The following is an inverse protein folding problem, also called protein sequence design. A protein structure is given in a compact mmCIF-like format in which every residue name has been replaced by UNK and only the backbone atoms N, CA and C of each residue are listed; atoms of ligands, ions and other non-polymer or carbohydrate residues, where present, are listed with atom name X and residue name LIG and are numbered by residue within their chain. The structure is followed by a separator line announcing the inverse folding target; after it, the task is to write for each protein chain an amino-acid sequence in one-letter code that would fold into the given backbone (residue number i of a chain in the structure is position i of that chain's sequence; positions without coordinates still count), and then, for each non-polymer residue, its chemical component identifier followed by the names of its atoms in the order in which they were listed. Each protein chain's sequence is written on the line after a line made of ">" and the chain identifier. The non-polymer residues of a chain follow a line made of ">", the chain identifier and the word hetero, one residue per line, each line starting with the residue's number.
data_IF_951670735794
#
_entry.id   IF_951670735794
#
_cell.length_a   1.000
_cell.length_b   1.000
_cell.length_c   1.000
_cell.angle_alpha   90.00
_cell.angle_beta   90.00
_cell.angle_gamma   90.00
#
_symmetry.space_group_name_H-M   'P 1'
#
loop_
_entity.id
_entity.type
_entity.pdbx_description
1 polymer ?
#
# COMPACT_ATOMS: atom_id res chain seq x y z
N UNK A 1 -37.45 -15.48 -5.13
CA UNK A 1 -36.61 -14.32 -5.34
C UNK A 1 -35.78 -14.52 -6.50
N UNK A 2 -36.17 -13.94 -7.56
CA UNK A 2 -35.90 -14.06 -9.08
C UNK A 2 -34.15 -13.30 -9.01
N UNK A 3 -32.87 -14.25 -9.49
CA UNK A 3 -31.84 -13.66 -9.84
C UNK A 3 -31.67 -11.85 -9.95
N UNK A 4 -32.47 -11.54 -11.07
CA UNK A 4 -32.43 -9.89 -11.37
C UNK A 4 -32.78 -9.34 -10.07
N UNK A 5 -33.87 -10.12 -9.25
CA UNK A 5 -34.24 -9.41 -7.92
C UNK A 5 -33.21 -9.07 -6.78
N UNK A 6 -32.44 -10.30 -6.38
CA UNK A 6 -31.61 -9.97 -5.42
C UNK A 6 -30.48 -9.54 -6.34
N UNK A 7 -29.92 -9.25 -7.46
CA UNK A 7 -28.98 -7.62 -8.22
C UNK A 7 -29.65 -6.27 -7.68
N UNK A 8 -31.09 -6.46 -7.63
CA UNK A 8 -31.71 -5.16 -7.48
C UNK A 8 -31.85 -4.92 -6.23
N UNK A 9 -32.04 -5.69 -5.08
CA UNK A 9 -32.27 -5.33 -4.17
C UNK A 9 -31.38 -5.91 -2.71
N UNK A 10 -30.26 -6.98 -3.28
CA UNK A 10 -29.43 -8.11 -2.33
C UNK A 10 -28.46 -7.45 -2.14
N UNK A 11 -27.45 -7.13 -3.11
CA UNK A 11 -25.72 -6.86 -3.31
C UNK A 11 -25.58 -5.62 -3.01
N UNK A 12 -26.25 -4.87 -3.66
CA UNK A 12 -25.94 -3.52 -4.03
C UNK A 12 -26.54 -2.30 -3.07
N UNK A 13 -26.17 -2.65 -1.44
CA UNK A 13 -25.30 -1.70 -0.82
C UNK A 13 -24.51 -0.50 -1.40
N UNK A 14 -25.35 0.52 -1.77
CA UNK A 14 -25.29 2.39 -2.19
C UNK A 14 -24.36 2.59 -1.96
N UNK A 15 -23.21 1.82 -1.19
CA UNK A 15 -21.77 2.92 -1.03
C UNK A 15 -20.67 2.11 -1.91
N UNK A 16 -21.19 1.01 -2.55
CA UNK A 16 -19.97 0.22 -3.56
C UNK A 16 -19.92 0.77 -4.55
N UNK A 17 -21.26 0.72 -5.41
CA UNK A 17 -21.88 1.65 -6.70
C UNK A 17 -21.13 2.85 -7.14
N UNK A 18 -20.77 3.94 -6.24
CA UNK A 18 -20.81 5.13 -7.12
C UNK A 18 -19.55 5.54 -7.26
N UNK A 19 -18.43 4.73 -7.12
CA UNK A 19 -17.05 5.12 -8.04
C UNK A 19 -16.22 4.55 -8.76
N UNK A 20 -16.94 3.78 -9.38
CA UNK A 20 -15.88 3.00 -10.70
C UNK A 20 -16.08 3.47 -11.99
N UNK A 21 -15.27 3.94 -12.55
CA UNK A 21 -15.04 4.44 -13.74
C UNK A 21 -16.33 3.57 -14.65
N UNK A 22 -17.28 4.34 -15.37
CA UNK A 22 -18.38 3.73 -15.94
C UNK A 22 -18.34 2.73 -16.95
N UNK A 23 -16.93 2.30 -17.44
CA UNK A 23 -16.60 1.18 -17.76
C UNK A 23 -15.19 0.33 -18.16
N UNK A 24 -15.20 -0.51 -16.49
CA UNK A 24 -14.31 -0.95 -16.19
C UNK A 24 -13.33 -1.63 -17.10
N UNK A 25 -13.87 -2.36 -17.86
CA UNK A 25 -13.29 -3.50 -18.75
C UNK A 25 -12.54 -2.35 -20.58
N UNK A 26 -13.01 -1.06 -20.48
CA UNK A 26 -12.35 -0.06 -21.44
C UNK A 26 -10.68 -0.32 -21.19
N UNK A 27 -10.53 -0.51 -22.99
CA UNK A 27 -9.32 -0.52 -22.96
C UNK A 27 -7.85 0.34 -22.42
N UNK A 28 -8.32 1.74 -22.23
CA UNK A 28 -7.63 2.77 -21.44
C UNK A 28 -7.74 1.94 -19.81
N UNK A 29 -9.02 1.74 -19.31
CA UNK A 29 -9.13 1.63 -17.90
C UNK A 29 -8.39 0.38 -18.04
N UNK A 30 -8.02 -0.74 -18.40
CA UNK A 30 -7.22 -2.02 -18.54
C UNK A 30 -5.86 -1.23 -18.36
N UNK A 31 -5.35 -0.57 -18.77
CA UNK A 31 -4.33 -0.06 -19.28
C UNK A 31 -3.70 0.59 -17.77
N UNK A 32 -4.79 1.53 -17.46
CA UNK A 32 -4.27 2.76 -16.47
C UNK A 32 -4.37 1.60 -15.31
N UNK A 33 -5.26 0.54 -15.73
CA UNK A 33 -4.82 -0.15 -13.79
C UNK A 33 -3.55 -1.26 -14.42
N UNK A 34 -2.66 -1.49 -15.43
CA UNK A 34 -1.81 -2.34 -15.02
C UNK A 34 -0.79 -1.42 -14.37
N UNK A 35 -0.92 -0.37 -14.39
CA UNK A 35 0.12 0.91 -13.93
C UNK A 35 -0.17 1.33 -12.50
N UNK A 36 -1.07 0.17 -12.04
CA UNK A 36 -1.32 -0.12 -10.36
C UNK A 36 -0.57 -1.04 -9.40
N UNK A 37 0.29 -2.01 -10.29
CA UNK A 37 0.42 -2.95 -10.13
C UNK A 37 2.46 -2.79 -10.14
N UNK A 38 2.88 -3.25 -9.20
CA UNK A 38 4.20 -3.12 -9.03
C UNK A 38 5.04 -3.94 -10.16
N UNK A 39 5.71 -3.07 -11.18
CA UNK A 39 6.36 -4.15 -12.33
C UNK A 39 7.92 -4.48 -12.28
N UNK A 40 8.38 -5.68 -12.81
CA UNK A 40 9.19 -6.26 -12.44
C UNK A 40 10.44 -5.92 -13.02
N UNK A 41 11.37 -5.13 -11.59
CA UNK A 41 12.67 -4.28 -11.81
C UNK A 41 13.74 -5.20 -12.91
N UNK A 42 13.82 -4.95 -14.05
CA UNK A 42 14.84 -5.00 -14.66
C UNK A 42 16.15 -5.34 -14.40
N UNK A 43 16.90 -6.65 -14.76
CA UNK A 43 18.11 -7.13 -14.13
C UNK A 43 19.31 -7.04 -15.54
N UNK A 44 20.69 -6.73 -15.12
CA UNK A 44 21.96 -7.30 -15.89
C UNK A 44 22.83 -8.68 -15.42
N UNK A 45 22.48 -9.66 -16.30
CA UNK A 45 23.81 -10.62 -15.81
C UNK A 45 25.03 -9.96 -15.57
N UNK A 46 26.13 -10.44 -14.34
CA UNK A 46 27.20 -10.45 -14.43
C UNK A 46 27.75 -12.04 -14.01
N UNK A 47 27.95 -12.75 -15.01
CA UNK A 47 28.51 -13.88 -14.59
C UNK A 47 27.32 -14.71 -14.19
N UNK A 48 26.99 -15.24 -12.88
CA UNK A 48 26.19 -16.38 -12.43
C UNK A 48 25.19 -14.96 -11.75
N UNK A 49 25.14 -13.77 -11.51
CA UNK A 49 24.64 -12.78 -10.78
C UNK A 49 23.40 -12.03 -11.66
N UNK A 50 22.29 -12.28 -10.99
CA UNK A 50 21.29 -11.35 -11.65
C UNK A 50 21.44 -9.60 -10.71
N UNK A 51 21.83 -8.89 -11.78
CA UNK A 51 22.53 -7.40 -11.22
C UNK A 51 21.22 -6.60 -10.86
N UNK A 52 20.70 -5.82 -10.50
CA UNK A 52 19.41 -5.25 -9.98
C UNK A 52 20.32 -3.35 -9.29
N UNK A 53 19.96 -2.42 -9.78
CA UNK A 53 19.73 -1.21 -9.81
C UNK A 53 18.88 -0.79 -8.80
N UNK A 54 18.76 0.05 -7.95
CA UNK A 54 17.75 0.41 -6.75
C UNK A 54 18.16 1.72 -6.25
N UNK A 55 17.27 2.42 -6.48
CA UNK A 55 17.97 3.85 -5.50
C UNK A 55 16.60 4.50 -4.53
N UNK A 56 16.95 5.08 -3.65
CA UNK A 56 15.97 5.88 -2.57
C UNK A 56 16.12 7.54 -3.29
N UNK A 57 14.79 8.18 -3.50
CA UNK A 57 14.80 9.44 -3.31
C UNK A 57 13.88 10.26 -2.88
N UNK A 58 13.45 11.58 -2.66
CA UNK A 58 12.35 12.14 -2.55
C UNK A 58 11.81 12.42 -3.77
N UNK A 59 9.90 11.78 -3.11
CA UNK A 59 9.16 11.64 -4.18
C UNK A 59 7.69 12.43 -4.05
N UNK A 60 6.84 12.81 -4.94
CA UNK A 60 6.00 12.91 -4.96
C UNK A 60 4.93 12.08 -4.98
N UNK A 61 4.27 12.06 -4.08
CA UNK A 61 3.49 10.65 -4.24
C UNK A 61 2.16 11.40 -4.44
N UNK A 62 0.78 10.63 -4.95
CA UNK A 62 -0.67 10.97 -5.37
C UNK A 62 -1.27 9.49 -5.23
N UNK A 63 -1.73 9.53 -3.67
CA UNK A 63 -2.55 7.99 -3.45
C UNK A 63 -4.21 8.19 -3.89
N UNK A 64 -4.49 9.00 -3.89
CA UNK A 64 -6.36 9.54 -4.86
C UNK A 64 -5.96 10.86 -5.40
N UNK A 65 -6.77 10.88 -6.20
CA UNK A 65 -6.74 12.16 -7.47
C UNK A 65 -6.87 13.19 -6.49
N UNK A 66 -5.86 14.59 -6.18
CA UNK A 66 -6.06 15.72 -6.01
C UNK A 66 -5.12 15.91 -4.48
N UNK A 67 -5.01 14.93 -4.07
CA UNK A 67 -4.20 14.57 -2.48
C UNK A 67 -2.98 13.99 -3.13
N UNK A 68 -1.83 14.93 -2.76
CA UNK A 68 -0.32 14.39 -3.05
C UNK A 68 0.89 15.24 -1.85
N UNK A 69 1.73 14.15 -0.98
CA UNK A 69 2.45 14.77 -0.22
C UNK A 69 3.82 14.27 -0.64
N UNK A 70 4.70 15.13 0.03
CA UNK A 70 6.43 14.29 -0.35
C UNK A 70 6.61 13.21 0.32
N UNK A 71 7.32 12.00 0.23
CA UNK A 71 7.53 10.39 0.67
C UNK A 71 8.89 10.20 0.40
N UNK A 72 9.68 8.99 0.39
CA UNK A 72 10.54 8.50 0.39
C UNK A 72 10.25 7.14 -0.53
N UNK A 73 10.57 7.11 -1.69
CA UNK A 73 10.13 5.77 -3.04
C UNK A 73 12.05 5.26 -3.16
N UNK A 74 11.32 3.91 -3.25
CA UNK A 74 12.42 3.16 -4.28
C UNK A 74 12.06 3.16 -5.32
N UNK A 75 12.88 3.99 -6.25
CA UNK A 75 12.90 4.28 -8.37
C UNK A 75 11.80 5.13 -8.49
N UNK A 76 11.04 5.75 -7.62
CA UNK A 76 10.47 6.52 -7.51
C UNK A 76 8.67 6.19 -7.48
N UNK A 77 8.75 5.00 -7.03
CA UNK A 77 7.20 4.24 -7.15
C UNK A 77 7.45 3.72 -5.34
N UNK A 78 6.04 4.02 -5.17
CA UNK A 78 5.19 3.33 -4.06
C UNK A 78 3.76 2.26 -4.00
N UNK A 79 4.09 1.23 -4.33
CA UNK A 79 5.10 0.58 -3.47
C UNK A 79 6.79 0.52 -4.81
N UNK A 80 7.85 0.08 -4.17
CA UNK A 80 9.08 0.41 -4.53
C UNK A 80 8.90 -0.99 -6.07
N UNK A 81 9.78 -1.13 -6.86
CA UNK A 81 9.69 -1.98 -7.94
C UNK A 81 9.29 -3.71 -7.68
N UNK A 82 8.96 -4.38 -8.14
CA UNK A 82 9.31 -5.89 -7.63
C UNK A 82 10.51 -6.29 -8.29
N UNK A 83 11.14 -7.36 -7.07
CA UNK A 83 12.47 -8.06 -7.69
C UNK A 83 11.39 -9.54 -8.27
N UNK A 84 11.47 -9.86 -8.77
CA UNK A 84 11.35 -11.12 -9.24
C UNK A 84 12.38 -11.95 -9.62
N UNK A 85 12.62 -13.23 -8.78
CA UNK A 85 13.76 -14.06 -9.50
C UNK A 85 13.42 -15.95 -9.14
N UNK A 86 14.27 -16.39 -9.92
CA UNK A 86 13.48 -18.10 -9.27
C UNK A 86 14.61 -18.57 -7.91
N UNK A 87 14.12 -19.53 -7.48
CA UNK A 87 14.84 -20.02 -6.07
C UNK A 87 15.99 -20.32 -6.86
N UNK A 88 17.36 -20.00 -5.52
CA UNK A 88 18.42 -20.68 -6.24
C UNK A 88 19.34 -19.38 -6.82
N UNK A 89 18.91 -18.62 -7.71
CA UNK A 89 19.42 -17.03 -8.51
C UNK A 89 20.28 -16.45 -7.68
N UNK A 90 21.56 -16.41 -7.68
CA UNK A 90 22.31 -15.08 -6.95
C UNK A 90 22.07 -13.99 -7.28
N UNK A 91 21.73 -13.04 -6.22
CA UNK A 91 21.13 -11.70 -6.46
C UNK A 91 22.17 -11.00 -5.96
N UNK A 92 22.42 -9.73 -6.78
CA UNK A 92 23.20 -8.41 -6.38
C UNK A 92 22.31 -7.13 -6.47
N UNK A 93 22.55 -6.43 -5.33
CA UNK A 93 21.27 -5.00 -5.90
C UNK A 93 22.10 -4.15 -5.28
N UNK A 94 22.43 -3.04 -6.04
CA UNK A 94 23.01 -1.86 -6.20
C UNK A 94 21.81 -0.48 -5.60
N UNK A 95 22.56 -0.83 -4.27
CA UNK A 95 21.75 0.48 -3.67
C UNK A 95 22.14 1.71 -3.35
N UNK A 96 21.58 2.46 -4.07
CA UNK A 96 22.00 3.89 -4.64
C UNK A 96 21.63 5.25 -3.37
N UNK A 97 21.71 5.36 -2.41
CA UNK A 97 21.21 6.83 -1.32
C UNK A 97 21.36 7.83 -2.22
N UNK A 98 20.03 8.52 -3.14
CA UNK A 98 20.10 9.73 -3.48
C UNK A 98 19.61 10.80 -2.13
N UNK A 99 19.09 10.57 -1.44
CA UNK A 99 18.67 11.17 -0.09
C UNK A 99 19.49 11.78 0.56
N UNK A 100 19.38 12.79 1.25
CA UNK A 100 20.11 13.14 2.53
C UNK A 100 20.05 12.36 4.56
N UNK A 101 19.15 11.32 3.62
CA UNK A 101 18.91 10.76 5.31
C UNK A 101 19.72 9.29 5.49
N UNK A 102 20.06 9.14 6.50
CA UNK A 102 20.40 7.31 6.35
C UNK A 102 19.22 6.12 5.96
N UNK A 103 19.90 5.32 5.28
CA UNK A 103 19.02 3.88 4.65
C UNK A 103 19.58 3.01 5.08
N UNK A 104 18.55 1.94 4.78
CA UNK A 104 19.32 0.60 4.24
C UNK A 104 18.04 -0.18 3.53
N UNK A 105 17.92 -1.65 3.50
CA UNK A 105 17.12 -2.26 2.83
C UNK A 105 17.63 -3.79 3.52
N UNK A 106 16.70 -4.15 4.31
CA UNK A 106 16.13 -5.15 4.99
C UNK A 106 15.41 -6.18 3.86
N UNK A 107 15.71 -7.14 3.59
CA UNK A 107 15.46 -8.33 2.84
C UNK A 107 14.06 -9.11 4.07
N UNK A 108 13.11 -8.75 3.59
CA UNK A 108 12.26 -9.79 4.86
C UNK A 108 12.15 -10.99 4.39
N UNK A 109 12.19 -12.23 5.39
CA UNK A 109 11.78 -13.48 4.49
C UNK A 109 12.97 -13.96 4.34
N UNK A 110 13.97 -13.42 3.44
CA UNK A 110 14.88 -13.80 2.86
C UNK A 110 16.10 -14.79 3.56
N UNK A 111 17.02 -16.17 3.74
CA UNK A 111 18.14 -16.02 4.21
C UNK A 111 19.14 -15.48 3.59
N UNK A 112 19.82 -14.28 3.95
CA UNK A 112 20.26 -13.59 3.44
C UNK A 112 22.38 -13.93 4.61
N UNK A 113 23.19 -13.45 3.78
CA UNK A 113 24.29 -13.52 4.77
C UNK A 113 24.46 -12.47 5.61
N UNK A 114 24.37 -13.02 7.01
CA UNK A 114 24.31 -11.84 7.94
C UNK A 114 24.82 -10.11 7.63
N UNK A 115 25.65 -9.94 6.63
CA UNK A 115 25.93 -8.71 6.37
C UNK A 115 25.35 -7.88 5.53
N UNK A 116 24.55 -8.54 5.02
CA UNK A 116 23.40 -8.07 3.98
C UNK A 116 21.54 -8.06 4.77
N UNK A 117 21.63 -7.92 5.86
CA UNK A 117 20.49 -8.43 6.27
C UNK A 117 20.12 -6.68 6.38
N UNK A 118 20.59 -5.52 6.46
CA UNK A 118 20.24 -4.78 6.26
C UNK A 118 19.89 -3.45 7.43
N UNK A 119 20.41 -4.53 8.40
CA UNK A 119 19.70 -4.35 10.01
C UNK A 119 20.58 -2.97 10.24
N UNK A 120 21.00 -2.01 10.34
CA UNK A 120 22.06 -0.58 10.80
C UNK A 120 22.96 -1.30 12.17
N UNK A 121 23.87 -0.67 12.46
CA UNK A 121 24.41 -0.75 13.76
C UNK A 121 24.60 -2.59 13.91
N UNK A 122 23.47 -3.40 13.89
CA UNK A 122 23.69 -5.26 13.85
C UNK A 122 24.15 -5.63 12.85
N UNK A 123 23.76 -5.58 11.44
CA UNK A 123 25.14 -6.63 10.41
C UNK A 123 25.30 -5.69 9.85
N UNK A 124 25.07 -3.87 9.86
CA UNK A 124 25.86 -3.27 8.80
C UNK A 124 25.86 -1.83 9.17
N UNK A 125 26.65 -1.11 8.82
CA UNK A 125 26.33 0.16 8.90
C UNK A 125 25.20 1.03 8.26
N UNK A 126 24.88 1.25 8.26
CA UNK A 126 23.44 2.68 7.57
C UNK A 126 24.47 3.29 6.14
N UNK A 127 23.59 3.09 5.04
CA UNK A 127 24.13 3.33 3.44
C UNK A 127 23.84 5.07 4.24
N UNK A 128 25.07 6.15 4.00
CA UNK A 128 24.93 7.29 3.64
C UNK A 128 24.39 8.04 3.03
N UNK A 129 24.12 9.36 3.14
CA UNK A 129 23.46 10.39 1.98
C UNK A 129 24.52 10.00 0.73
N UNK A 130 24.16 9.88 -0.49
CA UNK A 130 24.87 10.38 -1.73
C UNK A 130 25.95 8.59 -1.60
N UNK A 131 25.61 7.65 -0.78
CA UNK A 131 26.77 6.93 -1.21
C UNK A 131 25.94 5.49 -1.76
N UNK A 132 26.57 4.45 -2.06
CA UNK A 132 26.02 3.08 -2.35
C UNK A 132 26.34 2.26 -1.36
N UNK A 133 25.68 0.52 -1.77
CA UNK A 133 25.92 -0.45 -0.84
C UNK A 133 25.62 -1.34 -1.98
N UNK A 134 25.70 -2.64 -2.17
CA UNK A 134 25.76 -3.86 -2.82
C UNK A 134 25.67 -4.62 -1.78
N UNK A 135 24.01 -5.11 -2.08
CA UNK A 135 23.71 -6.41 -1.16
C UNK A 135 24.06 -7.29 -2.35
N UNK A 136 24.44 -8.86 -1.86
CA UNK A 136 24.51 -9.76 -2.33
C UNK A 136 23.97 -10.93 -1.09
N UNK A 137 23.36 -11.49 -2.26
CA UNK A 137 22.75 -13.06 -1.47
C UNK A 137 22.22 -13.81 -2.82
N UNK A 138 21.60 -15.29 -1.73
CA UNK A 138 21.19 -16.36 -3.26
C UNK A 138 19.63 -16.18 -2.57
N UNK A 139 18.97 -16.21 -3.55
CA UNK A 139 17.36 -16.23 -3.33
C UNK A 139 16.76 -17.28 -2.99
N UNK A 140 16.57 -17.51 -1.49
CA UNK A 140 16.00 -18.40 -0.96
C UNK A 140 15.49 -17.86 0.41
N UNK A 141 14.41 -18.48 0.90
CA UNK A 141 13.59 -19.57 0.62
C UNK A 141 12.49 -19.14 -0.77
N UNK A 142 11.53 -19.80 -1.64
CA UNK A 142 10.65 -19.69 -2.39
C UNK A 142 9.60 -19.13 -1.75
N UNK A 143 8.81 -18.09 -2.90
CA UNK A 143 7.55 -17.69 -2.03
C UNK A 143 7.14 -16.09 -2.12
N UNK A 144 6.64 -15.71 -1.40
CA UNK A 144 6.11 -13.79 -1.08
C UNK A 144 6.71 -13.62 -0.11
N UNK A 145 7.75 -12.46 -0.68
CA UNK A 145 8.90 -11.99 0.50
C UNK A 145 8.75 -10.56 -0.20
N UNK A 146 9.33 -9.77 1.01
CA UNK A 146 9.60 -8.02 0.39
C UNK A 146 10.55 -7.63 1.18
N UNK A 147 10.87 -6.41 0.35
CA UNK A 147 11.96 -5.38 1.04
C UNK A 147 11.36 -4.54 1.86
N UNK A 148 12.34 -3.77 2.53
CA UNK A 148 12.13 -2.37 3.01
C UNK A 148 13.26 -1.71 4.03
N UNK A 149 12.98 -0.58 4.39
CA UNK A 149 13.92 0.14 4.79
C UNK A 149 13.69 -0.40 6.53
N UNK A 150 15.42 -0.45 6.81
CA UNK A 150 15.60 -0.34 8.64
C UNK A 150 16.38 0.20 9.49
N UNK A 151 16.37 1.39 8.89
CA UNK A 151 16.89 3.06 9.06
C UNK A 151 15.29 3.56 9.89
N UNK A 152 15.20 3.92 11.08
CA UNK A 152 14.01 4.58 11.41
C UNK A 152 12.38 4.19 10.48
N UNK A 153 12.63 3.06 11.13
CA UNK A 153 11.47 2.34 10.60
C UNK A 153 10.16 2.42 10.07
N UNK A 154 9.44 2.73 11.31
CA UNK A 154 8.11 3.50 11.47
C UNK A 154 8.52 4.70 10.64
N UNK A 155 8.87 5.91 10.41
CA UNK A 155 9.13 6.81 9.60
C UNK A 155 9.21 6.30 8.10
N UNK A 156 9.93 5.70 8.00
CA UNK A 156 10.62 5.30 6.53
C UNK A 156 9.55 4.18 6.22
N UNK A 157 9.08 3.65 6.50
CA UNK A 157 7.87 2.80 6.25
C UNK A 157 6.41 3.60 5.84
N UNK A 158 6.22 4.45 6.93
CA UNK A 158 5.34 5.34 6.58
C UNK A 158 5.15 6.02 5.34
N UNK A 159 6.31 6.62 5.31
CA UNK A 159 7.08 7.07 4.23
C UNK A 159 7.11 6.22 2.14
N UNK A 160 6.54 5.20 2.33
CA UNK A 160 6.87 4.10 1.79
C UNK A 160 8.03 3.46 1.46
N UNK A 161 9.00 3.72 2.10
CA UNK A 161 10.19 2.77 1.80
C UNK A 161 10.00 0.47 2.32
N UNK A 162 8.74 0.70 0.61
CA UNK A 162 8.99 -1.02 0.92
C UNK A 162 8.68 -0.81 -0.60
N UNK A 163 8.76 -2.63 -0.92
CA UNK A 163 8.82 -3.14 -2.34
C UNK A 163 8.61 -4.71 -2.42
N UNK A 164 8.23 -5.33 -2.97
CA UNK A 164 7.95 -6.61 -3.14
C UNK A 164 9.35 -7.23 -4.06
N UNK A 165 8.94 -8.70 -3.00
CA UNK A 165 10.27 -9.81 -3.56
C UNK A 165 9.77 -10.84 -3.73
N UNK A 166 9.46 -11.70 -5.05
CA UNK A 166 8.97 -12.83 -5.33
C UNK A 166 10.10 -13.78 -6.04
N UNK A 167 9.72 -14.75 -5.47
CA UNK A 167 10.78 -15.85 -5.22
C UNK A 167 10.42 -16.79 -6.02
N UNK A 168 10.55 -16.91 -7.34
CA UNK A 168 9.86 -18.24 -7.86
C UNK A 168 10.30 -19.37 -7.51
N UNK A 169 9.21 -20.56 -7.69
CA UNK A 169 9.80 -22.07 -7.29
C UNK A 169 9.51 -22.95 -9.32
N UNK A 170 10.23 -22.95 -10.09
CA UNK A 170 9.69 -23.52 -11.38
C UNK A 170 9.19 -24.28 -11.27
N UNK A 171 8.81 -25.56 -10.56
CA UNK A 171 7.84 -26.54 -9.66
C UNK A 171 7.13 -26.50 -8.01
N UNK A 172 6.17 -24.94 -8.21
CA UNK A 172 4.99 -24.70 -7.15
C UNK A 172 4.02 -25.70 -7.21
N UNK A 173 4.15 -25.84 -5.92
CA UNK A 173 3.61 -27.19 -5.25
C UNK A 173 2.16 -26.49 -5.28
N UNK A 174 1.90 -24.88 -4.92
CA UNK A 174 0.60 -24.29 -5.19
C UNK A 174 0.11 -24.52 -6.40
N UNK A 175 0.83 -24.41 -7.47
CA UNK A 175 0.19 -24.47 -8.93
C UNK A 175 -0.01 -25.56 -9.60
N UNK A 176 0.39 -27.01 -8.68
CA UNK A 176 0.31 -28.12 -9.14
C UNK A 176 -1.25 -28.42 -8.33
N UNK A 177 -1.13 -27.83 -7.08
CA UNK A 177 -2.61 -28.42 -6.15
C UNK A 177 -3.81 -27.68 -6.94
N UNK A 178 -3.47 -25.99 -7.24
CA UNK A 178 -4.61 -25.32 -7.59
C UNK A 178 -3.75 -24.77 -9.15
N UNK A 179 -4.22 -25.25 -10.33
CA UNK A 179 -3.46 -24.65 -11.59
C UNK A 179 -4.56 -23.40 -11.37
N UNK A 180 -3.28 -22.28 -11.63
CA UNK A 180 -4.11 -20.81 -12.14
C UNK A 180 -3.33 -20.47 -12.84
N UNK A 181 -3.95 -19.40 -13.79
CA UNK A 181 -3.76 -18.26 -15.49
C UNK A 181 -2.94 -16.86 -15.13
N UNK A 182 -3.42 -16.11 -14.02
CA UNK A 182 -2.98 -15.16 -13.72
C UNK A 182 -2.27 -15.18 -11.98
N UNK A 183 -1.37 -14.02 -11.90
CA UNK A 183 -1.23 -13.36 -10.80
C UNK A 183 -1.25 -12.08 -10.23
N UNK A 184 -1.69 -11.61 -9.16
CA UNK A 184 -1.84 -10.80 -8.75
C UNK A 184 -0.72 -10.11 -7.37
N UNK A 185 -0.05 -9.33 -7.07
CA UNK A 185 0.49 -9.00 -5.65
C UNK A 185 0.27 -7.56 -5.20
N UNK A 186 -0.90 -7.47 -3.66
CA UNK A 186 -1.52 -6.56 -3.01
C UNK A 186 -0.37 -6.26 -1.98
N UNK A 187 0.09 -5.31 -1.80
CA UNK A 187 0.92 -4.64 -0.85
C UNK A 187 -0.02 -3.43 -0.25
N UNK A 188 -0.59 -4.05 1.24
CA UNK A 188 -1.33 -3.19 2.18
C UNK A 188 -0.32 -2.37 2.75
N UNK A 189 -0.47 -1.23 3.11
CA UNK A 189 -0.03 0.07 4.12
C UNK A 189 -0.59 0.77 4.71
N UNK A 190 -0.63 1.39 5.25
CA UNK A 190 -1.33 2.83 6.49
C UNK A 190 -0.36 4.06 6.85
N UNK A 191 -0.50 5.14 6.38
CA UNK A 191 0.01 6.09 6.68
C UNK A 191 -0.51 7.39 6.85
N UNK A 192 -0.09 7.80 8.14
CA UNK A 192 -0.10 9.28 8.88
C UNK A 192 0.48 10.33 8.02
N UNK A 193 -0.41 11.23 7.12
CA UNK A 193 -0.30 11.94 6.08
C UNK A 193 0.53 13.47 6.75
N UNK A 194 -0.05 13.56 7.90
CA UNK A 194 0.78 14.88 8.97
C UNK A 194 1.87 14.56 9.50
N UNK A 195 1.91 13.25 10.01
CA UNK A 195 2.97 12.69 11.01
C UNK A 195 4.15 12.61 9.72
N UNK A 196 4.25 12.21 8.36
CA UNK A 196 5.33 12.20 7.91
C UNK A 196 5.41 13.59 7.13
N UNK A 197 4.97 14.10 7.07
CA UNK A 197 4.79 15.94 6.49
C UNK A 197 6.03 16.43 7.84
N UNK A 198 5.26 16.44 8.95
CA UNK A 198 6.21 16.79 9.81
C UNK A 198 7.40 16.12 10.49
N UNK A 199 7.69 15.15 9.98
CA UNK A 199 9.01 14.26 10.51
C UNK A 199 10.11 15.06 9.49
N UNK A 200 9.52 15.09 7.81
CA UNK A 200 10.06 15.25 6.98
C UNK A 200 10.72 16.57 7.03
N UNK A 201 9.70 18.06 7.53
CA UNK A 201 9.93 19.13 7.51
C UNK A 201 10.97 19.52 8.36
N UNK A 202 10.67 18.67 9.33
CA UNK A 202 11.82 18.66 11.25
C UNK A 202 12.99 17.92 10.61
N UNK A 203 13.00 16.93 9.82
CA UNK A 203 14.29 16.44 9.54
C UNK A 203 15.20 17.03 8.49
N UNK A 204 14.65 18.09 7.61
CA UNK A 204 14.73 19.11 6.61
C UNK A 204 15.95 20.13 7.09
N UNK A 205 15.11 20.60 8.59
CA UNK A 205 15.43 21.83 9.19
C UNK A 205 16.89 21.49 10.39
N UNK A 206 16.69 20.24 10.71
CA UNK A 206 17.75 19.60 11.98
C UNK A 206 19.05 19.10 10.81
N UNK A 207 18.84 19.07 9.47
CA UNK A 207 20.12 18.81 8.70
C UNK A 207 20.40 20.05 8.33
N UNK A 208 19.69 21.01 7.94
CA UNK A 208 20.49 22.47 7.98
C UNK A 208 21.33 22.96 9.14
N UNK A 209 20.54 22.98 9.57
CA UNK A 209 21.24 23.34 11.12
C UNK A 209 22.54 22.87 11.38
N UNK A 210 22.61 21.33 11.70
CA UNK A 210 23.52 20.47 11.48
C UNK A 210 24.89 20.79 10.11
N UNK A 211 24.05 21.08 9.05
CA UNK A 211 25.21 21.34 8.46
C UNK A 211 26.47 22.98 8.54
N UNK A 212 25.32 23.94 8.76
CA UNK A 212 25.53 25.33 9.02
C UNK A 212 26.55 25.27 10.63
N UNK A 213 26.33 24.30 11.87
CA UNK A 213 27.29 24.30 12.87
C UNK A 213 28.46 23.04 11.95
N UNK A 214 28.33 22.37 11.72
CA UNK A 214 30.13 21.66 11.38
C UNK A 214 30.61 23.00 9.97
N UNK A 215 29.96 23.76 9.10
CA UNK A 215 30.48 24.57 8.32
C UNK A 215 31.21 25.98 9.51
N UNK A 216 30.25 25.91 10.26
CA UNK A 216 31.12 26.65 11.61
C UNK A 216 32.16 26.59 12.69
N UNK A 217 32.76 25.49 11.84
CA UNK A 217 33.22 24.42 13.31
C UNK A 217 32.43 24.72 14.87
N UNK A 218 31.39 24.79 15.10
CA UNK A 218 30.41 24.90 16.20
C UNK A 218 29.67 23.41 16.48
N UNK A 219 30.05 22.53 15.94
CA UNK A 219 29.64 21.13 16.13
C UNK A 219 30.16 20.68 16.99
N UNK A 220 30.13 20.10 18.02
CA UNK A 220 30.43 19.52 19.63
C UNK A 220 29.86 18.16 19.87
N UNK A 221 30.78 17.10 20.81
CA UNK A 221 30.03 16.50 21.10
C UNK A 221 29.06 16.67 22.19
N UNK A 222 28.67 17.41 22.42
CA UNK A 222 27.08 17.55 23.13
C UNK A 222 26.05 17.56 21.82
N UNK A 223 26.74 18.21 20.87
CA UNK A 223 25.40 18.19 19.83
C UNK A 223 25.28 16.44 19.13
N UNK A 224 25.79 15.86 19.61
CA UNK A 224 26.31 14.61 19.09
C UNK A 224 25.24 13.60 20.40
N UNK A 225 24.89 13.84 20.98
CA UNK A 225 24.52 13.46 22.48
C UNK A 225 23.10 12.86 22.52
N UNK A 226 22.85 11.57 22.60
CA UNK A 226 21.71 11.20 22.72
C UNK A 226 20.31 12.16 23.43
N UNK A 227 20.83 12.91 24.37
CA UNK A 227 20.50 13.72 25.36
C UNK A 227 20.66 15.14 25.38
N UNK A 228 20.16 16.07 25.18
CA UNK A 228 20.33 17.65 25.04
C UNK A 228 20.88 17.57 26.45
N UNK A 229 20.59 17.42 27.64
CA UNK A 229 21.46 17.42 28.81
C UNK A 229 21.06 15.86 29.83
N UNK A 230 21.63 16.43 30.94
CA UNK A 230 21.90 15.39 31.89
C UNK A 230 20.27 15.21 32.73
N UNK A 231 19.62 16.44 32.86
CA UNK A 231 18.07 16.40 33.40
C UNK A 231 17.39 15.48 32.09
N UNK A 232 17.32 15.66 31.34
CA UNK A 232 16.73 14.81 30.04
C UNK A 232 17.37 13.34 29.94
N UNK A 233 18.49 13.01 30.13
CA UNK A 233 19.22 11.56 30.34
C UNK A 233 18.17 10.82 31.81
N UNK A 234 17.87 11.37 32.36
CA UNK A 234 17.62 11.25 33.82
C UNK A 234 16.29 10.91 34.03
N UNK A 235 15.78 11.49 33.44
CA UNK A 235 14.11 11.75 32.92
C UNK A 235 13.50 10.90 32.09
N UNK A 236 14.65 10.29 31.03
CA UNK A 236 14.55 8.77 30.16
C UNK A 236 14.76 7.85 30.80
N UNK A 237 15.52 7.62 32.28
CA UNK A 237 15.77 6.70 32.71
C UNK A 237 14.09 6.33 33.63
N UNK A 238 13.86 7.57 34.24
CA UNK A 238 12.90 7.22 35.25
C UNK A 238 11.36 6.59 34.69
N UNK A 239 11.38 7.57 33.62
CA UNK A 239 10.08 7.55 32.84
C UNK A 239 9.53 6.06 31.68
N UNK A 240 11.01 5.65 31.49
CA UNK A 240 11.62 4.38 30.64
C UNK A 240 12.04 4.95 29.58
N UNK A 241 13.47 4.61 29.19
CA UNK A 241 13.80 4.87 27.63
C UNK A 241 12.98 4.36 26.87
N UNK A 242 12.68 5.00 25.76
CA UNK A 242 11.84 4.33 25.16
C UNK A 242 13.25 4.64 23.40
N UNK A 243 13.68 3.60 22.76
CA UNK A 243 14.43 3.74 21.92
C UNK A 243 14.47 4.37 20.82
N UNK A 244 15.30 5.25 20.08
CA UNK A 244 15.29 6.52 19.00
C UNK A 244 14.53 5.38 17.82
N UNK A 245 14.27 4.38 18.03
CA UNK A 245 13.61 4.13 16.57
C UNK A 245 12.27 3.05 16.81
N UNK A 246 11.97 4.00 18.48
CA UNK A 246 10.18 3.70 18.42
C UNK A 246 9.62 5.42 18.07
N UNK A 247 10.19 6.28 18.87
CA UNK A 247 10.24 7.90 18.62
C UNK A 247 11.26 8.54 18.00
N UNK A 248 11.14 8.85 17.15
CA UNK A 248 12.37 10.14 16.98
C UNK A 248 11.49 11.16 18.06
N UNK A 249 12.54 11.21 18.87
CA UNK A 249 12.87 12.36 20.17
C UNK A 249 12.93 13.59 20.30
N UNK A 250 13.60 14.04 18.81
CA UNK A 250 13.67 15.56 18.28
C UNK A 250 12.48 15.81 17.58
N UNK A 251 11.41 14.92 17.28
CA UNK A 251 10.13 15.62 16.66
C UNK A 251 8.71 15.64 17.87
N UNK A 252 8.41 16.40 17.61
CA UNK A 252 6.96 17.10 18.30
C UNK A 252 6.04 16.11 18.04
N UNK A 253 6.45 15.05 17.40
CA UNK A 253 5.29 13.91 16.58
C UNK A 253 4.68 12.92 17.70
N UNK A 254 3.83 12.72 17.66
CA UNK A 254 3.28 11.50 19.07
C UNK A 254 3.22 10.22 17.86
N UNK A 255 2.66 9.05 18.48
CA UNK A 255 3.08 7.81 17.45
C UNK A 255 1.76 8.27 16.84
N UNK A 256 2.33 7.56 15.15
CA UNK A 256 1.50 7.90 13.86
C UNK A 256 0.03 7.60 13.75
N UNK A 257 -0.99 8.31 13.57
CA UNK A 257 -2.48 7.85 13.56
C UNK A 257 -2.62 7.90 12.09
N UNK A 258 -2.77 6.68 11.85
CA UNK A 258 -2.95 6.76 10.37
C UNK A 258 -4.17 7.30 9.74
N UNK A 259 -4.33 8.10 8.82
CA UNK A 259 -5.13 8.77 8.32
C UNK A 259 -5.32 8.11 6.47
N UNK A 260 -4.36 7.73 6.17
CA UNK A 260 -4.30 7.43 4.79
C UNK A 260 -4.33 5.86 4.37
N UNK A 261 -5.24 4.65 3.99
CA UNK A 261 -4.94 3.25 4.05
C UNK A 261 -4.74 3.42 2.69
N UNK A 262 -3.79 2.16 2.05
CA UNK A 262 -3.39 2.62 0.78
C UNK A 262 -3.25 0.85 0.50
N UNK A 263 -3.44 0.42 -0.88
CA UNK A 263 -2.92 -0.96 -1.57
C UNK A 263 -2.33 -0.84 -2.74
N UNK A 264 -1.31 -1.03 -3.23
CA UNK A 264 0.14 -0.84 -3.96
C UNK A 264 0.06 0.47 -4.31
N UNK A 265 -0.04 1.52 -3.02
CA UNK A 265 0.19 2.80 -3.08
C UNK A 265 -1.01 3.97 -3.30
N UNK A 266 -1.68 3.01 -4.04
CA UNK A 266 -3.09 3.73 -4.13
C UNK A 266 -4.40 3.53 -2.95
N UNK A 267 -5.17 4.40 -2.99
CA UNK A 267 -6.23 4.51 -2.01
C UNK A 267 -7.30 4.90 -3.38
N UNK A 268 -8.69 4.33 -2.92
CA UNK A 268 -9.64 4.26 -3.30
C UNK A 268 -10.24 5.85 -3.85
N UNK A 269 -10.41 6.37 -5.12
CA UNK A 269 -10.74 5.60 -6.50
C UNK A 269 -9.86 5.01 -6.86
N UNK A 270 -8.44 5.32 -6.74
CA UNK A 270 -7.13 4.81 -7.48
C UNK A 270 -6.63 3.30 -7.45
N UNK A 271 -7.02 3.01 -6.24
CA UNK A 271 -6.43 1.68 -6.88
C UNK A 271 -6.95 0.07 -7.66
N UNK A 272 -5.62 -0.79 -7.17
CA UNK A 272 -6.23 -1.62 -8.69
C UNK A 272 -7.17 -2.47 -8.73
N UNK A 273 -7.63 -2.77 -9.95
CA UNK A 273 -8.55 -3.97 -9.84
C UNK A 273 -7.92 -5.77 -10.06
N UNK A 274 -8.95 -6.23 -9.78
CA UNK A 274 -8.23 -7.79 -10.49
C UNK A 274 -8.83 -8.10 -11.43
N UNK A 275 -8.60 -8.86 -12.27
CA UNK A 275 -9.81 -9.17 -13.18
C UNK A 275 -9.68 -10.50 -13.78
N UNK A 276 -10.96 -11.80 -13.77
CA UNK A 276 -11.24 -12.91 -13.45
C UNK A 276 -12.07 -13.34 -14.80
N UNK A 277 -11.89 -14.27 -15.26
CA UNK A 277 -12.88 -15.48 -16.07
C UNK A 277 -14.03 -16.40 -15.61
N UNK A 278 -15.27 -16.72 -16.21
CA UNK A 278 -15.59 -18.01 -15.66
C UNK A 278 -15.14 -18.94 -15.83
N UNK A 279 -14.53 -19.82 -14.52
CA UNK A 279 -14.01 -20.90 -14.67
C UNK A 279 -12.26 -20.61 -14.50
N UNK A 280 -11.76 -19.77 -14.49
CA UNK A 280 -10.17 -19.27 -14.19
C UNK A 280 -9.79 -19.35 -12.86
N UNK A 281 -8.60 -19.86 -12.29
CA UNK A 281 -8.03 -19.31 -11.00
C UNK A 281 -7.15 -18.20 -11.10
N UNK A 282 -7.17 -17.63 -10.09
CA UNK A 282 -6.14 -16.30 -9.98
C UNK A 282 -5.47 -16.90 -8.31
N UNK A 283 -4.36 -16.53 -8.62
CA UNK A 283 -3.30 -16.32 -7.08
C UNK A 283 -3.44 -14.66 -6.90
N UNK A 284 -3.54 -14.72 -5.46
CA UNK A 284 -3.22 -13.34 -4.93
C UNK A 284 -2.33 -13.06 -3.79
N UNK A 285 -1.35 -12.35 -3.86
CA UNK A 285 -0.04 -12.20 -2.66
C UNK A 285 -0.69 -11.50 -2.12
N UNK A 286 -1.18 -11.15 -1.33
CA UNK A 286 -1.10 -10.23 0.43
C UNK A 286 -0.13 -10.28 0.79
N UNK A 287 0.70 -8.69 0.83
CA UNK A 287 1.82 -8.65 2.17
C UNK A 287 0.87 -7.39 2.86
N UNK A 288 1.69 -7.29 3.77
CA UNK A 288 2.14 -6.19 4.74
C UNK A 288 2.46 -5.66 4.97
N UNK A 289 3.27 -4.24 4.33
CA UNK A 289 4.52 -3.69 4.64
C UNK A 289 4.31 -2.26 5.60
N UNK A 290 2.88 -2.26 6.12
CA UNK A 290 2.35 -1.54 6.78
C UNK A 290 2.41 -1.77 8.31
N UNK A 291 2.05 -0.82 9.13
CA UNK A 291 2.25 -0.76 11.03
C UNK A 291 1.00 -1.46 11.58
N UNK A 292 -0.63 -1.66 10.38
CA UNK A 292 -1.87 -1.73 11.02
C UNK A 292 -1.92 -2.60 10.36
N UNK A 293 -3.49 -3.92 11.31
CA UNK A 293 -3.89 -5.24 10.28
C UNK A 293 -4.82 -5.26 9.57
N UNK A 294 -4.72 -5.44 8.87
CA UNK A 294 -5.65 -5.46 7.91
C UNK A 294 -6.77 -6.82 7.73
N UNK A 295 -8.35 -6.34 7.69
CA UNK A 295 -9.01 -7.43 7.86
C UNK A 295 -9.56 -7.36 6.22
N UNK A 296 -9.38 -8.22 5.64
CA UNK A 296 -9.39 -7.97 3.84
C UNK A 296 -10.40 -8.96 3.58
N UNK A 297 -11.31 -8.88 3.11
CA UNK A 297 -12.83 -9.65 3.24
C UNK A 297 -13.54 -9.46 1.66
N UNK A 298 -13.81 -10.48 0.92
CA UNK A 298 -13.81 -10.81 -0.39
C UNK A 298 -15.50 -10.70 -0.49
N UNK A 299 -16.42 -10.54 -1.58
CA UNK A 299 -17.33 -10.43 -1.83
C UNK A 299 -17.82 -11.29 -2.60
N UNK A 300 -18.69 -12.09 -2.57
CA UNK A 300 -19.43 -13.13 -3.11
C UNK A 300 -18.05 -14.44 -3.64
N UNK A 301 -17.20 -14.52 -2.78
CA UNK A 301 -16.51 -15.88 -2.94
C UNK A 301 -15.78 -16.24 -1.28
N UNK A 302 -15.48 -17.42 -1.26
CA UNK A 302 -14.55 -17.85 -0.54
C UNK A 302 -13.38 -17.51 -1.20
N UNK A 303 -12.07 -17.64 -0.77
CA UNK A 303 -10.78 -18.21 -1.68
C UNK A 303 -10.02 -19.11 -0.74
N UNK A 304 -9.20 -19.69 -1.05
CA UNK A 304 -8.53 -20.73 -0.55
C UNK A 304 -6.90 -20.07 0.20
N UNK A 305 -6.90 -20.16 1.37
CA UNK A 305 -5.05 -19.98 1.50
C UNK A 305 -4.36 -21.02 1.34
N UNK A 306 -3.28 -20.29 0.70
CA UNK A 306 -2.29 -21.62 0.47
C UNK A 306 -1.13 -21.30 0.78
N UNK A 307 -0.66 -19.77 0.76
CA UNK A 307 0.75 -20.36 1.60
C UNK A 307 0.57 -18.98 3.20
N UNK A 308 1.71 -18.86 3.81
CA UNK A 308 1.98 -17.88 4.76
C UNK A 308 3.31 -17.76 4.96
N UNK A 309 3.73 -16.76 4.74
CA UNK A 309 5.08 -16.20 4.69
C UNK A 309 5.74 -16.69 3.77
N UNK A 310 5.53 -16.93 2.74
CA UNK A 310 5.99 -17.25 1.49
C UNK A 310 6.05 -18.98 1.46
N UNK A 311 5.53 -20.26 2.80
CA UNK A 311 5.48 -21.25 3.01
C UNK A 311 4.07 -21.92 2.42
N UNK A 312 4.07 -22.63 1.49
CA UNK A 312 3.05 -23.83 1.25
C UNK A 312 2.60 -24.11 2.55
N UNK A 313 0.95 -23.70 2.45
CA UNK A 313 0.48 -24.61 3.30
C UNK A 313 -0.09 -26.28 3.03
N UNK A 314 0.55 -27.19 4.07
CA UNK A 314 -0.26 -28.38 3.67
C UNK A 314 -1.37 -28.78 3.76
N UNK A 315 -2.12 -28.00 4.63
CA UNK A 315 -3.81 -28.03 4.31
C UNK A 315 -4.39 -26.73 4.32
N UNK A 316 -3.96 -26.38 3.04
CA UNK A 316 -4.96 -25.16 2.87
C UNK A 316 -6.00 -25.38 2.81
N UNK A 317 -7.18 -24.19 3.40
CA UNK A 317 -8.79 -23.78 3.81
C UNK A 317 -8.83 -23.06 3.40
N UNK A 318 -10.58 -22.70 3.22
CA UNK A 318 -11.44 -22.10 2.61
C UNK A 318 -11.55 -20.76 4.02
N UNK A 319 -11.86 -19.66 3.22
CA UNK A 319 -12.35 -18.61 3.98
C UNK A 319 -12.76 -17.19 2.87
N UNK A 320 -13.35 -16.43 3.27
CA UNK A 320 -13.41 -14.79 2.78
C UNK A 320 -13.30 -13.38 3.70
N UNK A 321 -12.71 -13.97 4.59
CA UNK A 321 -12.00 -12.84 5.55
C UNK A 321 -11.14 -13.26 6.19
N UNK A 322 -9.62 -12.23 5.83
CA UNK A 322 -8.39 -12.93 6.40
C UNK A 322 -7.90 -11.57 7.04
N UNK A 323 -7.34 -11.96 8.32
CA UNK A 323 -6.56 -10.48 9.37
C UNK A 323 -4.78 -10.46 8.83
N UNK A 324 -4.59 -9.91 8.12
CA UNK A 324 -3.20 -10.39 7.56
C UNK A 324 -2.30 -8.47 8.35
N UNK A 325 -1.53 -9.04 9.36
CA UNK A 325 -1.11 -8.61 10.11
C UNK A 325 0.45 -7.74 9.56
N UNK A 326 1.21 -6.80 10.15
CA UNK A 326 2.33 -5.81 9.80
C UNK A 326 3.14 -7.10 9.79
N UNK A 327 4.16 -7.22 8.49
CA UNK A 327 5.27 -7.85 8.02
C UNK A 327 4.83 -9.50 7.50
N UNK A 328 3.13 -9.93 8.09
CA UNK A 328 2.72 -10.59 7.00
C UNK A 328 2.55 -10.86 5.62
N UNK A 329 2.97 -12.38 4.99
CA UNK A 329 2.39 -12.35 3.72
C UNK A 329 1.22 -13.65 3.90
N UNK A 330 0.27 -13.22 2.60
CA UNK A 330 -0.52 -14.34 2.33
C UNK A 330 -0.57 -14.91 0.85
N UNK A 331 -0.56 -15.68 0.70
CA UNK A 331 -1.24 -15.91 -1.08
C UNK A 331 -2.62 -16.43 -0.82
N UNK A 332 -3.45 -16.22 -1.99
CA UNK A 332 -4.88 -16.93 -2.01
C UNK A 332 -5.25 -17.33 -2.94
N UNK A 333 -5.75 -18.20 -3.33
CA UNK A 333 -6.40 -18.53 -4.63
C UNK A 333 -8.02 -17.84 -4.73
N UNK A 334 -8.46 -17.61 -6.20
CA UNK A 334 -10.08 -17.11 -5.42
C UNK A 334 -10.15 -18.24 -7.22
N UNK A 335 -11.39 -18.67 -6.91
CA UNK A 335 -12.06 -19.10 -7.98
C UNK A 335 -12.79 -18.35 -8.71
N UNK A 336 -13.21 -18.79 -10.24
CA UNK A 336 -14.13 -17.94 -11.29
C UNK A 336 -15.14 -18.28 -11.30
N UNK A 337 -15.69 -18.48 -9.71
CA UNK A 337 -17.25 -19.52 -9.99
C UNK A 337 -18.13 -18.61 -9.68
N UNK A 338 -18.48 -17.61 -9.43
CA UNK A 338 -19.66 -16.52 -9.13
C UNK A 338 -19.11 -15.76 -10.02
N UNK A 339 -19.38 -15.49 -11.30
CA UNK A 339 -19.57 -14.24 -12.20
C UNK A 339 -20.18 -13.38 -11.90
N UNK A 340 -19.67 -11.94 -11.71
CA UNK A 340 -19.74 -10.47 -11.23
C UNK A 340 -19.00 -9.05 -11.37
N UNK A 341 -19.23 -8.58 -10.71
CA UNK A 341 -18.64 -7.66 -9.50
C UNK A 341 -18.12 -7.34 -8.50
N UNK A 342 -17.20 -8.05 -7.90
CA UNK A 342 -16.97 -7.72 -6.30
C UNK A 342 -16.37 -7.07 -5.54
N UNK A 343 -16.79 -6.70 -4.56
CA UNK A 343 -15.96 -5.47 -3.89
C UNK A 343 -15.22 -6.63 -2.72
N UNK A 344 -13.48 -5.93 -3.38
CA UNK A 344 -13.02 -6.33 -2.14
C UNK A 344 -11.65 -5.51 -1.44
N UNK A 345 -12.15 -5.93 -0.10
CA UNK A 345 -11.98 -4.51 0.67
C UNK A 345 -11.53 -5.10 1.95
N UNK A 346 -10.71 -3.57 2.76
CA UNK A 346 -10.71 -3.75 4.26
C UNK A 346 -12.06 -3.48 5.17
N UNK A 347 -12.37 -4.73 5.85
CA UNK A 347 -13.13 -4.66 6.79
C UNK A 347 -13.33 -4.11 7.98
N UNK A 348 -12.08 -3.27 8.36
CA UNK A 348 -12.08 -2.50 9.11
C UNK A 348 -12.63 -1.28 8.43
N UNK A 349 -13.86 -0.13 8.61
CA UNK A 349 -14.42 0.71 8.87
C UNK A 349 -13.28 2.21 8.46
N UNK A 350 -12.38 1.83 9.59
CA UNK A 350 -11.96 3.22 9.00
C UNK A 350 -10.84 3.51 7.77
N UNK A 351 -10.63 1.93 7.87
CA UNK A 351 -9.71 1.86 6.41
C UNK A 351 -10.43 1.86 4.97
N UNK A 352 -11.52 1.64 4.69
CA UNK A 352 -12.60 2.14 3.90
C UNK A 352 -12.25 3.47 3.59
N UNK A 353 -11.68 4.40 3.80
CA UNK A 353 -11.85 6.09 4.36
C UNK A 353 -10.44 7.15 3.22
N UNK A 354 -10.47 8.14 3.44
CA UNK A 354 -9.60 8.66 3.01
C UNK A 354 -9.64 9.72 4.13
N UNK A 355 -8.72 9.79 4.81
CA UNK A 355 -8.80 10.82 5.80
C UNK A 355 -9.96 11.18 6.89
N UNK A 356 -10.89 9.80 6.54
CA UNK A 356 -11.93 10.02 7.60
C UNK A 356 -13.53 10.11 6.49
N UNK A 357 -13.07 10.33 5.16
CA UNK A 357 -13.85 10.45 4.42
C UNK A 357 -14.21 9.68 3.58
N UNK A 358 -15.39 8.77 3.31
CA UNK A 358 -15.59 7.28 2.94
C UNK A 358 -16.09 8.04 1.59
N UNK A 359 -16.50 7.13 0.40
CA UNK A 359 -15.41 5.78 0.40
C UNK A 359 -14.04 6.10 -0.11
N UNK A 360 -13.25 5.49 0.45
CA UNK A 360 -11.97 5.57 0.42
C UNK A 360 -10.68 4.30 0.53
N UNK A 361 -9.56 5.14 1.08
CA UNK A 361 -8.66 3.31 1.42
C UNK A 361 -8.46 2.07 0.36
N UNK A 362 -8.45 1.01 1.18
CA UNK A 362 -8.70 -0.50 1.09
C UNK A 362 -9.49 -0.47 0.11
N UNK A 363 -10.23 -0.05 -0.69
CA UNK A 363 -11.56 -0.16 -1.75
C UNK A 363 -11.08 -0.88 -2.87
N UNK A 364 -11.38 -2.02 -3.34
CA UNK A 364 -11.08 -2.95 -4.67
C UNK A 364 -11.86 -3.65 -5.06
N UNK A 365 -12.16 -4.03 -6.38
CA UNK A 365 -12.51 -4.94 -7.34
C UNK A 365 -12.40 -6.43 -7.64
N UNK A 366 -12.66 -6.77 -7.71
CA UNK A 366 -13.03 -8.11 -8.30
C UNK A 366 -14.05 -8.39 -9.76
N UNK A 367 -13.33 -8.04 -10.94
CA UNK A 367 -14.06 -7.87 -12.33
C UNK A 367 -13.98 -9.26 -12.83
N UNK A 368 -15.14 -10.07 -13.34
CA UNK A 368 -15.61 -11.13 -14.09
C UNK A 368 -15.60 -9.70 -16.10
N UNK A 369 -14.03 -10.32 -16.24
CA UNK A 369 -14.05 -9.58 -17.77
C UNK A 369 -15.21 -10.72 -18.75
N UNK A 370 -15.91 -11.42 -18.77
CA UNK A 370 -16.62 -12.01 -19.30
C UNK A 370 -18.22 -11.79 -19.48
N UNK A 371 -18.25 -10.80 -18.56
CA UNK A 371 -19.66 -10.39 -18.30
C UNK A 371 -20.52 -10.03 -19.70
N UNK A 372 -21.73 -10.13 -19.65
CA UNK A 372 -22.22 -9.74 -21.09
C UNK A 372 -22.16 -8.01 -20.80
N UNK A 373 -21.84 -7.18 -22.05
CA UNK A 373 -22.53 -5.78 -22.47
C UNK A 373 -23.24 -5.11 -21.38
N UNK A 374 -24.19 -5.29 -21.12
CA UNK A 374 -25.45 -4.79 -20.67
C UNK A 374 -25.18 -4.65 -19.21
N UNK A 375 -24.51 -6.15 -18.76
CA UNK A 375 -24.20 -6.31 -17.22
C UNK A 375 -23.22 -5.36 -16.86
N UNK A 376 -22.20 -4.88 -17.42
CA UNK A 376 -20.79 -4.47 -17.61
C UNK A 376 -21.33 -3.11 -17.43
N UNK A 377 -22.41 -2.69 -18.12
CA UNK A 377 -22.90 -1.33 -17.70
C UNK A 377 -23.28 -1.10 -16.47
N UNK A 378 -22.62 -0.79 -15.47
CA UNK A 378 -22.62 -0.54 -13.95
C UNK A 378 -23.98 0.42 -13.12
N UNK A 379 -24.27 1.31 -14.28
CA UNK A 379 -24.96 2.54 -14.49
C UNK A 379 -26.29 2.43 -14.87
N UNK A 380 -26.58 1.60 -15.54
CA UNK A 380 -27.84 0.71 -16.17
C UNK A 380 -28.83 0.82 -14.79
N UNK A 381 -28.16 0.09 -13.83
CA UNK A 381 -28.88 -1.10 -13.12
C UNK A 381 -28.50 -0.46 -11.45
N UNK A 382 -27.37 1.02 -11.97
CA UNK A 382 -27.61 2.05 -10.02
C UNK A 382 -28.96 2.50 -9.88
N UNK A 383 -29.25 2.86 -9.15
CA UNK A 383 -30.57 3.81 -8.25
C UNK A 383 -30.13 5.26 -8.62
N UNK A 384 -28.89 5.31 -9.21
CA UNK A 384 -28.43 6.95 -9.24
C UNK A 384 -29.04 7.44 -10.31
N UNK A 385 -29.63 9.23 -10.41
CA UNK A 385 -30.35 9.72 -10.91
C UNK A 385 -29.33 10.48 -11.91
N UNK A 386 -28.06 10.03 -12.11
CA UNK A 386 -27.24 10.62 -12.46
C UNK A 386 -26.96 10.08 -13.71
N UNK A 387 -27.09 8.90 -13.46
CA UNK A 387 -26.64 7.96 -14.87
C UNK A 387 -27.81 6.94 -15.35
N UNK A 388 -28.95 7.44 -14.39
CA UNK A 388 -30.39 6.57 -15.00
C UNK A 388 -31.23 7.68 -14.54
N UNK A 389 -31.85 8.31 -15.89
CA UNK A 389 -33.04 9.50 -15.62
C UNK A 389 -33.94 8.70 -14.79
N UNK A 390 -34.73 7.87 -15.16
CA UNK A 390 -35.73 6.88 -14.93
C UNK A 390 -35.77 6.44 -13.96
N UNK A 391 -34.74 5.85 -12.76
CA UNK A 391 -34.41 5.43 -11.47
C UNK A 391 -35.01 6.51 -10.80
N UNK A 392 -36.26 5.80 -10.29
CA UNK A 392 -36.61 6.48 -9.22
C UNK A 392 -38.47 7.30 -9.23
N UNK A 393 -38.82 6.97 -10.93
CA UNK A 393 -39.99 7.75 -11.28
C UNK A 393 -40.99 7.02 -11.33
N UNK A 394 -41.10 5.47 -10.77
CA UNK A 394 -42.36 4.68 -10.54
C UNK A 394 -42.75 4.92 -9.74
N UNK A 395 -42.99 5.30 -8.62
CA UNK A 395 -43.28 5.79 -7.03
C UNK A 395 -43.91 7.41 -6.88
N UNK A 396 -43.59 8.23 -7.78
CA UNK A 396 -42.96 9.68 -7.69
C UNK A 396 -44.68 10.15 -8.59
N UNK A 397 -45.60 9.47 -9.01
CA UNK A 397 -46.86 10.26 -9.49
C UNK A 397 -48.09 10.54 -8.44
N UNK A 398 -47.43 11.93 -7.40
CA UNK A 398 -48.21 12.25 -6.52
C UNK A 398 -47.13 13.73 -6.23
N UNK A 399 -46.32 14.39 -6.10
CA UNK A 399 -45.98 15.12 -5.53
C UNK A 399 -45.71 16.06 -6.68
N UNK A 400 -46.65 17.31 -6.58
CA UNK A 400 -46.17 18.61 -7.50
C UNK A 400 -44.83 18.98 -6.72
N UNK A 401 -44.32 20.09 -7.76
CA UNK A 401 -43.48 21.10 -8.17
C UNK A 401 -42.88 21.80 -6.61
N UNK A 402 -41.46 20.98 -5.61
CA UNK A 402 -41.06 22.18 -5.67
C UNK A 402 -39.34 22.05 -5.34
N UNK A 403 -38.39 22.89 -5.83
CA UNK A 403 -36.62 22.27 -5.63
C UNK A 403 -36.33 21.64 -6.90
N UNK A 404 -35.61 22.38 -7.53
CA UNK A 404 -34.89 21.73 -8.48
C UNK A 404 -33.50 22.63 -7.96
N UNK A 405 -33.12 21.73 -7.03
CA UNK A 405 -31.56 22.32 -6.21
C UNK A 405 -30.47 21.87 -6.66
N UNK A 406 -29.73 22.84 -7.32
CA UNK A 406 -28.27 22.85 -8.09
C UNK A 406 -27.37 21.80 -7.98
N UNK A 407 -26.64 20.97 -8.57
CA UNK A 407 -25.74 19.75 -8.10
C UNK A 407 -24.61 20.29 -7.58
N UNK A 408 -23.95 21.30 -7.69
CA UNK A 408 -22.58 21.87 -7.35
C UNK A 408 -23.04 22.09 -5.92
N UNK A 409 -24.05 21.78 -5.31
CA UNK A 409 -23.59 21.73 -4.32
C UNK A 409 -23.82 19.86 -3.44
N UNK A 410 -23.89 19.28 -3.93
CA UNK A 410 -23.35 17.89 -3.49
C UNK A 410 -22.06 17.32 -3.40
N UNK A 411 -21.34 17.90 -4.48
CA UNK A 411 -19.84 17.12 -4.15
C UNK A 411 -18.81 17.99 -3.38
N UNK A 412 -19.52 19.40 -2.90
CA UNK A 412 -18.37 20.01 -2.07
C UNK A 412 -19.67 20.90 -1.19
N UNK A 413 -19.36 20.17 0.15
CA UNK A 413 -20.21 20.81 1.59
C UNK A 413 -19.42 22.21 1.65
N UNK A 414 -20.92 23.09 1.97
CA UNK A 414 -20.39 24.26 1.80
C UNK A 414 -20.01 24.70 3.67
N UNK A 415 -19.36 23.70 4.04
CA UNK A 415 -18.20 24.15 5.46
C UNK A 415 -17.10 24.98 5.12
N UNK A 416 -17.76 26.24 5.33
CA UNK A 416 -16.07 27.40 5.39
C UNK A 416 -15.77 26.95 6.83
N UNK A 417 -14.56 26.58 6.97
CA UNK A 417 -13.94 27.10 8.06
C UNK A 417 -13.97 27.96 8.79
N UNK A 418 -14.14 27.98 9.85
CA UNK A 418 -14.43 29.30 10.91
C UNK A 418 -12.93 30.07 10.59
N UNK A 419 -12.97 31.04 10.09
CA UNK A 419 -11.75 31.81 9.93
C UNK A 419 -11.16 32.25 11.79
N UNK A 420 -9.93 32.13 11.38
CA UNK A 420 -9.44 32.51 12.71
C UNK A 420 -9.25 33.71 12.60
N UNK A 421 -10.12 34.71 13.38
CA UNK A 421 -10.00 35.93 13.71
C UNK A 421 -7.91 36.20 14.00
N UNK A 422 -7.31 36.86 13.10
CA UNK A 422 -6.06 37.36 13.30
C UNK A 422 -6.63 39.49 13.73
N UNK A 423 -6.56 39.22 15.05
CA UNK A 423 -7.13 40.57 15.55
C UNK A 423 -5.46 41.34 15.80
N UNK A 424 -4.93 42.03 15.24
CA UNK A 424 -3.92 42.88 15.60
C UNK A 424 -2.36 42.49 16.01
#
# INVERSE_FOLDING_TARGET
>A
MDRRDFLATGAVSTAGMLFFPGNLLAKEAKTDNQTRFSQPLPYTMDGEWKEFELYIDLHTHEPAPGFKYHTLAFNDMIPGPEIRVNAGDKVRVKFINKTDLNHTIHWHGIFVPWRMDGVPYVSQLPVMPKNEFIYEFIAEPEGTHFYHCHWGTLMHMQAGMFGTLIVENPKDPIKEKFPYEREYTLVYSSHDSNYIRDEMNSMLERMKQRTYLMKEGRFNSEQWGVFDNKEQFLASIDNGYQPPYVNNRRSNAELPQANWFTVNGKSYPSTPYLFIKSGENIRVRLINAGAETHHLHLHGHDFWMVADDGVPLEHPWKRNTVPLTPGKTFDIIIEGNNRGIWTFHDHDTRKVTNNGLYPGGNLLALVYEDLPADELIISKHSGNPMYNPNAGMGDMKGMENEKMGNMNKMMFGEDKLPKIALDE
#
